data_IF_193445939361
#
_entry.id   IF_193445939361
#
_cell.length_a   1.000
_cell.length_b   1.000
_cell.length_c   1.000
_cell.angle_alpha   90.00
_cell.angle_beta   90.00
_cell.angle_gamma   90.00
#
_symmetry.space_group_name_H-M   'P 1'
#
loop_
_entity.id
_entity.type
_entity.pdbx_description
1 polymer ?
#
# COMPACT_ATOMS: atom_id res chain seq x y z
N UNK A 1 -9.79 -0.93 4.57
CA UNK A 1 -8.94 -0.16 5.83
C UNK A 1 -7.68 0.67 5.25
N UNK A 2 -6.92 0.73 3.96
CA UNK A 2 -6.03 1.48 3.34
C UNK A 2 -6.32 2.91 3.67
N UNK A 3 -7.54 2.73 2.95
CA UNK A 3 -8.62 4.50 3.00
C UNK A 3 -7.97 4.99 4.81
N UNK A 4 -8.49 4.76 5.92
CA UNK A 4 -8.14 4.67 7.20
C UNK A 4 -6.66 4.92 7.65
N UNK A 5 -6.15 3.84 7.08
CA UNK A 5 -4.70 3.76 7.15
C UNK A 5 -3.78 5.37 6.33
N UNK A 6 -4.46 5.59 5.84
CA UNK A 6 -4.22 7.26 4.40
C UNK A 6 -4.43 8.15 5.22
N UNK A 7 -5.60 8.40 6.11
CA UNK A 7 -6.22 9.10 6.69
C UNK A 7 -5.53 9.71 7.97
N UNK A 8 -4.87 8.77 8.75
CA UNK A 8 -3.61 8.59 9.71
C UNK A 8 -1.80 8.95 9.38
N UNK A 9 -2.23 9.32 8.34
CA UNK A 9 -0.75 9.47 7.34
C UNK A 9 -0.85 10.54 7.38
N UNK A 10 0.61 11.52 7.44
CA UNK A 10 1.13 12.64 8.10
C UNK A 10 1.47 13.45 6.55
N UNK A 11 1.11 12.81 5.52
CA UNK A 11 0.78 13.56 4.01
C UNK A 11 -0.44 13.07 3.43
N UNK A 12 -0.80 14.09 2.75
CA UNK A 12 -2.07 14.11 2.03
C UNK A 12 -1.98 12.90 0.79
N UNK A 13 -2.60 11.82 1.05
CA UNK A 13 -2.15 11.12 -0.30
C UNK A 13 -3.69 11.39 -1.63
N UNK A 14 -4.04 11.72 -2.17
CA UNK A 14 -4.85 11.98 -3.46
C UNK A 14 -5.26 11.07 -3.52
N UNK A 15 -6.34 10.84 -4.35
CA UNK A 15 -7.32 10.19 -4.58
C UNK A 15 -6.04 8.60 -5.41
N UNK A 16 -5.59 9.46 -6.85
CA UNK A 16 -5.17 8.72 -7.62
C UNK A 16 -3.68 7.99 -6.65
N UNK A 17 -3.28 8.78 -5.49
CA UNK A 17 -2.23 8.17 -5.28
C UNK A 17 -2.33 6.84 -4.54
N UNK A 18 -4.05 6.84 -3.58
CA UNK A 18 -4.87 5.45 -2.77
C UNK A 18 -4.79 4.41 -3.65
N UNK A 19 -5.23 5.05 -5.13
CA UNK A 19 -5.62 3.96 -6.32
C UNK A 19 -4.27 3.56 -6.52
N UNK A 20 -3.29 3.91 -6.25
CA UNK A 20 -1.99 3.39 -7.13
C UNK A 20 -1.45 2.18 -5.40
N UNK A 21 -1.79 3.09 -4.86
CA UNK A 21 -1.10 2.02 -3.48
C UNK A 21 -2.10 0.51 -3.22
N UNK A 22 -3.60 0.70 -3.48
CA UNK A 22 -4.70 -0.62 -3.95
C UNK A 22 -4.09 -1.45 -4.82
N UNK A 23 -3.83 -0.55 -6.13
CA UNK A 23 -3.35 -1.32 -6.99
C UNK A 23 -2.19 -2.33 -6.70
N UNK A 24 -1.38 -2.20 -5.98
CA UNK A 24 -0.55 -2.73 -5.33
C UNK A 24 -0.46 -3.72 -4.58
N UNK A 25 -1.80 -3.22 -3.65
CA UNK A 25 -1.93 -4.09 -2.21
C UNK A 25 -2.41 -5.01 -3.24
N UNK A 26 -3.54 -5.10 -4.04
CA UNK A 26 -4.13 -6.12 -4.78
C UNK A 26 -3.34 -7.01 -5.13
N UNK A 27 -2.43 -6.38 -5.90
CA UNK A 27 -1.55 -7.55 -6.88
C UNK A 27 -0.66 -8.17 -5.84
N UNK A 28 0.14 -7.92 -5.11
CA UNK A 28 0.96 -8.22 -3.66
C UNK A 28 -0.26 -9.38 -3.04
N UNK A 29 -1.16 -9.55 -2.21
CA UNK A 29 -2.26 -10.14 -2.11
C UNK A 29 -2.43 -10.89 -2.82
N UNK A 30 -3.39 -10.68 -3.67
CA UNK A 30 -3.32 -12.01 -4.74
C UNK A 30 -2.01 -13.26 -5.17
N UNK A 31 -0.81 -12.93 -5.41
CA UNK A 31 0.18 -13.26 -5.80
C UNK A 31 1.22 -13.75 -4.19
N UNK A 32 1.38 -13.07 -2.96
CA UNK A 32 1.28 -13.82 -2.31
C UNK A 32 0.58 -15.04 -1.27
N UNK A 33 -0.64 -14.58 -2.05
CA UNK A 33 -1.80 -15.65 -1.53
C UNK A 33 -2.58 -15.07 -0.21
N UNK A 34 -1.89 -13.84 -0.06
CA UNK A 34 -2.52 -13.38 1.47
C UNK A 34 -3.90 -13.66 1.49
N UNK A 35 -4.56 -14.24 2.48
CA UNK A 35 -6.13 -13.73 2.80
C UNK A 35 -6.03 -13.97 4.34
N UNK A 36 -5.23 -13.48 5.09
CA UNK A 36 -5.28 -12.95 6.60
C UNK A 36 -5.91 -11.18 6.50
N UNK A 37 -6.84 -10.82 7.17
CA UNK A 37 -6.92 -9.75 7.66
C UNK A 37 -5.97 -8.97 8.33
N UNK A 38 -5.01 -9.58 9.44
CA UNK A 38 -4.06 -8.78 9.93
C UNK A 38 -3.00 -8.33 9.09
N UNK A 39 -2.48 -10.18 7.86
CA UNK A 39 -1.69 -9.33 6.71
C UNK A 39 -1.61 -8.27 5.83
N UNK A 40 -2.70 -8.10 5.37
CA UNK A 40 -3.42 -7.14 4.75
C UNK A 40 -3.28 -6.20 5.64
N UNK A 41 -3.56 -5.75 6.75
CA UNK A 41 -3.79 -4.46 6.96
C UNK A 41 -1.89 -4.23 7.18
N UNK A 42 -1.25 -4.88 7.58
CA UNK A 42 0.58 -5.26 7.75
C UNK A 42 1.15 -4.74 6.45
N UNK A 43 0.57 -5.12 5.33
CA UNK A 43 1.09 -5.09 4.06
C UNK A 43 0.74 -3.36 3.46
N UNK A 44 -0.06 -3.30 3.86
CA UNK A 44 -1.22 -1.86 3.82
C UNK A 44 -0.58 -0.70 4.03
N UNK A 45 0.04 -0.94 5.54
CA UNK A 45 0.60 0.22 6.17
C UNK A 45 1.94 -0.23 6.21
N UNK A 46 2.79 -1.20 5.47
CA UNK A 46 3.90 -0.78 4.94
C UNK A 46 3.74 -0.03 3.59
N UNK A 47 2.96 -0.56 2.82
CA UNK A 47 3.21 0.31 1.40
C UNK A 47 2.31 1.89 1.64
N UNK A 48 2.02 2.35 2.29
CA UNK A 48 2.02 3.68 2.54
C UNK A 48 2.91 4.43 3.37
N UNK A 49 3.37 3.63 4.31
CA UNK A 49 5.00 4.11 5.42
C UNK A 49 6.00 4.40 4.08
N UNK A 50 6.05 3.46 2.91
CA UNK A 50 6.87 3.36 1.79
C UNK A 50 7.06 4.64 0.83
N UNK A 51 5.63 4.90 0.39
CA UNK A 51 4.67 6.03 -0.16
C UNK A 51 5.35 7.12 0.42
N UNK A 52 5.08 7.24 1.74
CA UNK A 52 5.27 8.64 2.58
C UNK A 52 6.65 9.19 2.62
N UNK A 53 7.38 7.71 2.39
CA UNK A 53 9.12 7.87 2.38
C UNK A 53 9.44 8.65 1.59
N UNK A 54 9.00 8.50 0.12
CA UNK A 54 9.39 9.30 -1.21
C UNK A 54 9.24 7.98 -2.11
N UNK A 55 9.05 6.72 -2.13
CA UNK A 55 8.34 5.85 -2.88
C UNK A 55 7.28 6.04 -3.41
N UNK A 56 6.74 6.93 -4.13
CA UNK A 56 5.79 6.99 -4.98
C UNK A 56 5.43 6.50 -6.08
N UNK A 57 6.42 5.37 -6.44
CA UNK A 57 5.88 4.68 -8.02
C UNK A 57 5.23 3.16 -7.56
N UNK A 58 4.52 2.94 -8.54
CA UNK A 58 3.76 1.80 -8.20
C UNK A 58 4.73 0.37 -8.23
N UNK A 59 5.60 0.85 -10.07
CA UNK A 59 7.27 0.07 -9.99
C UNK A 59 7.91 -0.44 -8.58
N UNK A 60 7.87 0.76 -7.98
CA UNK A 60 9.22 1.14 -6.87
C UNK A 60 9.15 -0.08 -5.96
N UNK A 61 7.53 0.56 -5.27
CA UNK A 61 6.74 -0.20 -4.30
C UNK A 61 6.72 -1.93 -4.93
N UNK A 62 6.20 -2.21 -6.20
CA UNK A 62 6.18 -3.52 -6.24
C UNK A 62 7.97 -4.28 -6.50
N UNK A 63 9.03 -3.81 -6.75
CA UNK A 63 10.23 -4.22 -6.61
C UNK A 63 10.36 -4.12 -5.28
N UNK A 64 9.85 -3.90 -4.30
CA UNK A 64 10.45 -3.94 -2.56
C UNK A 64 9.70 -5.27 -2.24
N UNK A 65 8.32 -5.93 -2.70
CA UNK A 65 7.59 -7.00 -1.80
C UNK A 65 8.15 -8.09 -3.10
N UNK A 66 8.76 -8.01 -4.17
CA UNK A 66 9.01 -9.08 -5.03
C UNK A 66 10.37 -8.98 -5.17
#
# INVERSE_FOLDING_TARGET
MIRGLVLASKIPLQNDDIEICQRVFDQICVEKGIKDDERCEELAASIIDFYQHGVKNEASLKRLFF
#
